data_IF_404883679217
#
_entry.id   IF_404883679217
#
_cell.length_a   1.000
_cell.length_b   1.000
_cell.length_c   1.000
_cell.angle_alpha   90.00
_cell.angle_beta   90.00
_cell.angle_gamma   90.00
#
_symmetry.space_group_name_H-M   'P 1'
#
loop_
_entity.id
_entity.type
_entity.pdbx_description
1 polymer ?
#
# COMPACT_ATOMS: atom_id res chain seq x y z
N UNK A 1 -37.04 44.34 -30.42
CA UNK A 1 -36.78 42.76 -30.92
C UNK A 1 -36.63 41.99 -29.97
N UNK A 2 -37.52 41.71 -28.93
CA UNK A 2 -39.10 41.42 -28.40
C UNK A 2 -39.00 40.06 -28.91
N UNK A 3 -38.51 39.29 -27.95
CA UNK A 3 -39.38 37.94 -27.86
C UNK A 3 -39.55 36.30 -28.38
N UNK A 4 -39.17 35.42 -27.78
CA UNK A 4 -40.12 34.10 -27.68
C UNK A 4 -39.26 33.13 -26.83
N UNK A 5 -40.43 33.38 -25.78
CA UNK A 5 -40.31 32.38 -24.28
C UNK A 5 -41.33 31.58 -25.01
N UNK A 6 -41.09 29.87 -24.79
CA UNK A 6 -42.39 29.11 -24.55
C UNK A 6 -41.71 27.57 -24.22
N UNK A 7 -41.64 26.82 -23.41
CA UNK A 7 -42.55 26.55 -22.05
C UNK A 7 -42.86 25.00 -22.88
N UNK A 8 -42.83 24.26 -21.61
CA UNK A 8 -43.30 23.16 -21.04
C UNK A 8 -42.53 22.47 -20.83
N UNK A 9 -42.80 21.97 -19.60
CA UNK A 9 -43.74 20.94 -19.22
C UNK A 9 -43.15 19.25 -18.86
N UNK A 10 -42.97 18.97 -17.89
CA UNK A 10 -42.39 17.80 -16.97
C UNK A 10 -42.12 17.73 -15.55
N UNK A 11 -43.26 18.45 -14.78
CA UNK A 11 -43.01 18.00 -13.65
C UNK A 11 -43.57 16.52 -13.47
N UNK A 12 -42.89 15.73 -13.03
CA UNK A 12 -43.21 14.23 -12.09
C UNK A 12 -42.69 14.00 -10.56
N UNK A 13 -44.38 14.37 -10.38
CA UNK A 13 -44.08 14.46 -8.46
C UNK A 13 -44.75 12.59 -8.60
N UNK A 14 -44.68 12.54 -7.33
CA UNK A 14 -44.89 11.35 -6.75
C UNK A 14 -44.18 10.09 -6.59
N UNK A 15 -43.15 9.83 -4.97
CA UNK A 15 -42.58 8.65 -4.59
C UNK A 15 -42.06 8.86 -3.13
N UNK A 16 -42.89 9.53 -2.37
CA UNK A 16 -42.64 9.43 -1.42
C UNK A 16 -43.55 8.05 -0.60
N UNK A 17 -42.74 7.25 -0.62
CA UNK A 17 -43.62 5.23 -0.16
C UNK A 17 -42.72 5.31 0.84
N UNK A 18 -43.05 5.71 1.57
CA UNK A 18 -42.81 5.06 3.62
C UNK A 18 -43.23 4.21 3.69
N UNK A 19 -43.01 2.72 3.55
CA UNK A 19 -44.30 2.11 3.58
C UNK A 19 -43.31 0.93 4.80
N UNK A 20 -44.06 1.90 6.31
CA UNK A 20 -43.78 1.17 7.72
C UNK A 20 -44.30 -0.28 7.39
N UNK A 21 -43.72 -1.45 7.48
CA UNK A 21 -43.86 -3.25 7.50
C UNK A 21 -42.67 -3.35 8.29
N UNK A 22 -43.49 -3.02 9.15
CA UNK A 22 -43.00 -3.61 10.73
C UNK A 22 -43.84 -5.10 10.80
N UNK A 23 -42.82 -5.90 10.85
CA UNK A 23 -43.65 -7.66 11.29
C UNK A 23 -42.50 -8.01 13.01
N UNK A 24 -42.88 -7.69 13.72
CA UNK A 24 -42.68 -8.24 15.27
C UNK A 24 -43.20 -9.25 15.48
N UNK A 25 -43.17 -10.22 15.39
CA UNK A 25 -43.17 -11.72 16.17
C UNK A 25 -42.13 -13.06 16.41
N UNK A 26 -41.63 -13.04 17.55
CA UNK A 26 -40.81 -13.90 17.96
C UNK A 26 -40.69 -15.32 17.17
N UNK A 27 -38.95 -15.22 16.47
CA UNK A 27 -39.33 -16.55 15.86
C UNK A 27 -39.09 -16.56 14.50
N UNK A 28 -38.13 -16.30 13.33
CA UNK A 28 -38.33 -17.38 12.36
C UNK A 28 -39.35 -16.45 11.17
N UNK A 29 -38.58 -15.22 10.56
CA UNK A 29 -39.50 -15.17 9.24
C UNK A 29 -38.74 -15.39 7.54
N UNK A 30 -38.83 -16.73 7.56
CA UNK A 30 -38.28 -17.26 5.99
C UNK A 30 -38.44 -16.08 5.11
N UNK A 31 -37.31 -16.04 3.73
CA UNK A 31 -37.82 -15.20 2.95
C UNK A 31 -36.50 -16.03 1.67
N UNK A 32 -36.94 -16.46 0.92
CA UNK A 32 -36.58 -17.86 -0.09
C UNK A 32 -35.95 -16.58 -1.21
N UNK A 33 -34.59 -17.51 -0.85
CA UNK A 33 -33.86 -17.31 -3.04
C UNK A 33 -34.26 -16.35 -4.14
N UNK A 34 -33.42 -15.89 -4.63
CA UNK A 34 -32.60 -16.69 -5.28
C UNK A 34 -31.37 -15.87 -6.00
N UNK A 35 -30.48 -16.25 -5.99
CA UNK A 35 -28.97 -15.83 -6.49
C UNK A 35 -28.54 -14.38 -7.46
N UNK A 36 -28.22 -13.85 -7.16
CA UNK A 36 -27.02 -13.19 -7.91
C UNK A 36 -25.99 -12.75 -7.17
N UNK A 37 -24.33 -13.49 -7.17
CA UNK A 37 -23.08 -13.29 -6.93
C UNK A 37 -22.38 -11.89 -7.25
N UNK A 38 -22.63 -10.85 -6.23
CA UNK A 38 -21.32 -10.03 -5.94
C UNK A 38 -21.12 -9.40 -5.00
N UNK A 39 -19.95 -10.30 -4.22
CA UNK A 39 -19.86 -9.71 -2.83
C UNK A 39 -19.03 -8.59 -2.93
N UNK A 40 -19.56 -7.57 -2.98
CA UNK A 40 -19.43 -6.11 -1.92
C UNK A 40 -19.53 -7.00 -0.25
N UNK A 41 -17.98 -6.85 0.11
CA UNK A 41 -17.79 -7.19 1.73
C UNK A 41 -17.34 -5.38 2.31
N UNK A 42 -17.95 -4.98 2.50
CA UNK A 42 -17.28 -3.86 3.36
C UNK A 42 -17.66 -4.82 5.35
N UNK A 43 -16.53 -4.79 5.36
CA UNK A 43 -16.75 -5.49 7.18
C UNK A 43 -16.08 -4.17 8.16
N UNK A 44 -16.76 -3.82 8.88
CA UNK A 44 -16.47 -2.81 9.89
C UNK A 44 -15.10 -2.95 10.73
N UNK A 45 -15.17 -1.65 10.98
CA UNK A 45 -13.83 -1.86 12.31
C UNK A 45 -14.15 -2.73 12.90
N UNK A 46 -12.87 -3.36 13.69
CA UNK A 46 -12.07 -4.82 14.74
C UNK A 46 -10.74 -3.68 15.16
N UNK A 47 -11.14 -2.67 15.53
CA UNK A 47 -9.96 -2.09 16.47
C UNK A 47 -9.58 -3.09 17.46
N UNK A 48 -9.30 -4.18 16.99
CA UNK A 48 -8.29 -5.63 18.14
C UNK A 48 -6.94 -4.07 18.66
N UNK A 49 -6.56 -3.79 19.68
CA UNK A 49 -5.37 -3.31 20.65
C UNK A 49 -4.18 -4.31 19.27
N UNK A 50 -3.61 -4.08 18.51
CA UNK A 50 -2.39 -4.42 17.84
C UNK A 50 -1.43 -4.11 18.72
N UNK A 51 -1.30 -4.98 19.90
CA UNK A 51 0.35 -4.79 20.43
C UNK A 51 1.20 -5.16 19.15
N UNK A 52 2.11 -4.32 18.70
CA UNK A 52 2.81 -5.12 17.72
C UNK A 52 3.66 -5.97 17.80
N UNK A 53 3.78 -7.46 17.08
CA UNK A 53 4.27 -8.34 17.70
C UNK A 53 5.42 -7.98 18.33
N UNK A 54 5.61 -8.98 19.19
CA UNK A 54 7.27 -8.26 19.68
C UNK A 54 8.12 -9.30 18.89
N UNK A 55 9.03 -7.72 18.35
CA UNK A 55 9.90 -8.34 17.15
C UNK A 55 10.48 -9.64 17.30
N UNK A 56 10.70 -10.32 16.56
CA UNK A 56 11.37 -11.76 16.67
C UNK A 56 12.73 -11.66 16.69
N UNK A 57 12.48 -12.18 18.51
CA UNK A 57 13.71 -12.52 19.13
C UNK A 57 14.95 -13.65 17.94
N UNK A 58 15.96 -12.72 17.84
CA UNK A 58 17.08 -13.35 17.46
C UNK A 58 17.25 -14.70 16.81
N UNK A 59 16.54 -15.87 16.23
CA UNK A 59 16.90 -16.88 15.77
C UNK A 59 16.36 -16.91 14.38
N UNK A 60 16.17 -16.57 13.58
CA UNK A 60 15.88 -16.91 12.52
C UNK A 60 15.53 -15.10 11.52
N UNK A 61 16.04 -14.64 11.09
CA UNK A 61 15.60 -13.25 10.09
C UNK A 61 15.49 -14.03 9.16
N UNK A 62 13.79 -13.86 8.41
CA UNK A 62 13.57 -14.71 7.26
C UNK A 62 14.53 -14.48 6.02
N UNK A 63 15.20 -14.84 5.47
CA UNK A 63 15.94 -14.56 4.01
C UNK A 63 15.23 -13.98 3.51
N UNK A 64 13.78 -13.87 3.25
CA UNK A 64 13.31 -12.64 2.51
C UNK A 64 13.63 -11.67 2.73
N UNK A 65 13.62 -11.39 4.31
CA UNK A 65 14.12 -9.91 5.01
C UNK A 65 15.41 -9.62 4.26
N UNK A 66 16.24 -10.67 4.32
CA UNK A 66 18.26 -10.29 4.21
C UNK A 66 18.35 -9.94 2.47
N UNK A 67 17.14 -10.72 1.62
CA UNK A 67 16.99 -10.01 0.37
C UNK A 67 16.38 -8.58 -0.36
N UNK A 68 15.61 -8.43 0.84
CA UNK A 68 15.41 -6.70 0.70
C UNK A 68 16.28 -5.60 1.07
N UNK A 69 17.62 -6.42 2.29
CA UNK A 69 18.87 -4.97 2.20
C UNK A 69 19.76 -5.16 1.10
N UNK A 70 19.62 -6.14 0.37
CA UNK A 70 20.29 -6.16 -0.59
C UNK A 70 20.18 -4.76 -1.87
N UNK A 71 21.77 -4.27 -2.41
CA UNK A 71 20.88 -3.33 -3.71
C UNK A 71 20.70 -4.32 -4.94
N UNK A 72 19.92 -3.96 -5.51
CA UNK A 72 19.71 -4.53 -6.70
C UNK A 72 20.38 -4.42 -7.97
N UNK A 73 21.65 -3.51 -7.63
CA UNK A 73 22.52 -3.22 -8.86
C UNK A 73 23.66 -4.14 -8.25
N UNK A 74 23.91 -4.32 -7.24
CA UNK A 74 25.61 -4.62 -7.18
C UNK A 74 24.87 -6.36 -6.42
N UNK A 75 23.45 -6.65 -5.61
CA UNK A 75 23.50 -7.81 -5.28
C UNK A 75 24.13 -7.83 -3.86
N UNK A 76 24.53 -6.85 -3.20
CA UNK A 76 25.56 -6.58 -1.86
C UNK A 76 24.52 -5.91 -0.92
N UNK A 77 24.75 -6.48 1.00
CA UNK A 77 23.74 -5.27 1.83
C UNK A 77 24.04 -3.67 1.01
N UNK A 78 23.26 -2.58 1.08
CA UNK A 78 23.47 -1.94 0.95
C UNK A 78 23.96 -0.54 2.32
N UNK A 79 25.27 -0.25 2.09
CA UNK A 79 25.89 0.54 2.74
C UNK A 79 25.12 2.00 3.29
N UNK A 80 24.84 2.95 2.53
CA UNK A 80 23.88 3.88 1.96
C UNK A 80 23.00 3.86 1.32
N UNK A 81 21.51 3.36 1.98
CA UNK A 81 20.41 3.16 1.05
C UNK A 81 20.12 4.25 0.74
N UNK A 82 19.45 4.67 -0.58
CA UNK A 82 18.85 5.89 -1.11
C UNK A 82 17.39 5.36 -1.51
N UNK A 83 16.31 5.85 -1.52
CA UNK A 83 15.03 5.53 -2.51
C UNK A 83 14.88 6.71 -3.66
N UNK A 84 14.30 6.22 -5.01
CA UNK A 84 13.79 6.84 -5.68
C UNK A 84 12.64 7.66 -6.01
N UNK A 85 12.56 8.25 -6.61
CA UNK A 85 10.99 8.80 -6.58
C UNK A 85 10.03 7.82 -6.72
N UNK A 86 9.82 6.82 -7.56
CA UNK A 86 9.39 5.46 -7.75
C UNK A 86 9.10 4.63 -7.12
N UNK A 87 9.97 4.58 -5.59
CA UNK A 87 9.64 3.27 -4.46
C UNK A 87 10.91 2.78 -4.50
N UNK A 88 11.50 2.11 -5.31
CA UNK A 88 12.60 1.42 -5.24
C UNK A 88 13.80 1.99 -4.91
N UNK A 89 14.25 0.82 -3.85
CA UNK A 89 15.57 1.19 -2.64
C UNK A 89 17.17 1.35 -3.27
N UNK A 90 18.53 1.43 -3.27
CA UNK A 90 19.37 1.07 -4.12
C UNK A 90 20.96 1.11 -2.91
N UNK A 91 21.69 1.20 -2.94
CA UNK A 91 23.02 1.97 -2.66
C UNK A 91 23.10 3.08 -3.32
N UNK A 92 23.85 4.06 -2.81
CA UNK A 92 24.16 5.20 -3.39
C UNK A 92 25.01 5.25 -4.37
N UNK A 93 25.93 4.84 -3.96
CA UNK A 93 27.31 4.79 -5.24
C UNK A 93 26.81 4.02 -6.06
N UNK A 94 25.95 3.14 -6.27
CA UNK A 94 26.07 2.11 -7.55
C UNK A 94 24.54 3.33 -8.26
N UNK A 95 23.73 3.39 -7.61
CA UNK A 95 22.51 4.19 -8.17
C UNK A 95 23.19 5.70 -8.87
N UNK A 96 24.11 5.82 -8.38
CA UNK A 96 24.34 7.59 -8.75
C UNK A 96 25.30 7.50 -9.50
N UNK A 97 26.08 6.25 -10.01
CA UNK A 97 26.79 5.75 -11.08
C UNK A 97 26.05 5.12 -12.12
N UNK A 98 24.92 4.48 -12.30
CA UNK A 98 23.80 4.28 -13.16
C UNK A 98 23.76 5.40 -13.25
N UNK A 99 23.37 6.43 -12.67
CA UNK A 99 22.83 8.07 -13.24
C UNK A 99 23.21 8.44 -14.13
N UNK A 100 24.94 8.52 -14.01
CA UNK A 100 25.63 9.13 -14.58
C UNK A 100 25.83 8.51 -15.87
N UNK A 101 25.94 6.80 -15.94
CA UNK A 101 25.97 6.20 -17.25
C UNK A 101 25.31 6.83 -18.06
N UNK A 102 23.58 6.41 -17.51
CA UNK A 102 22.39 6.23 -18.03
C UNK A 102 21.10 7.39 -18.31
N UNK A 103 21.24 8.30 -17.01
CA UNK A 103 19.96 8.88 -16.81
C UNK A 103 18.76 8.59 -16.74
N UNK A 104 18.79 7.22 -15.92
CA UNK A 104 17.28 6.72 -16.18
C UNK A 104 17.26 5.64 -15.02
N UNK A 105 16.37 5.38 -14.38
CA UNK A 105 15.88 4.25 -13.14
C UNK A 105 16.00 2.98 -13.72
N UNK A 106 16.90 1.89 -12.80
CA UNK A 106 17.15 0.64 -13.78
C UNK A 106 15.96 0.15 -13.80
N UNK A 107 14.84 0.38 -12.80
CA UNK A 107 13.73 -0.66 -12.81
C UNK A 107 12.96 0.00 -13.44
N UNK A 108 12.18 1.26 -13.71
CA UNK A 108 11.33 1.79 -14.48
C UNK A 108 11.66 2.28 -15.79
N UNK A 109 12.91 2.47 -15.71
CA UNK A 109 13.27 2.96 -16.95
C UNK A 109 13.11 4.98 -17.22
N UNK A 110 12.41 5.18 -16.56
CA UNK A 110 11.99 6.44 -16.07
C UNK A 110 13.02 7.56 -16.08
N UNK A 111 13.02 8.77 -16.55
CA UNK A 111 14.33 9.48 -16.06
C UNK A 111 14.31 9.53 -14.77
N UNK A 112 15.52 10.17 -14.26
CA UNK A 112 16.09 10.29 -12.86
C UNK A 112 17.43 10.71 -12.84
N UNK A 113 17.48 11.74 -12.04
CA UNK A 113 18.51 12.42 -11.36
C UNK A 113 19.05 12.16 -10.27
N UNK A 114 20.02 13.00 -9.63
CA UNK A 114 21.04 12.62 -8.81
C UNK A 114 20.08 13.29 -7.41
N UNK A 115 19.86 14.40 -7.68
CA UNK A 115 18.93 15.18 -6.74
C UNK A 115 17.75 14.57 -6.42
N UNK A 116 17.62 13.67 -7.38
CA UNK A 116 15.88 12.85 -7.15
C UNK A 116 15.70 11.89 -5.69
N UNK A 117 17.07 11.26 -5.64
CA UNK A 117 17.63 10.70 -4.86
C UNK A 117 17.24 10.81 -2.97
N UNK A 118 16.49 10.23 -2.51
CA UNK A 118 16.03 10.22 -0.56
C UNK A 118 16.89 9.51 0.08
N UNK A 119 17.37 9.74 0.87
CA UNK A 119 17.88 8.95 1.90
C UNK A 119 17.10 7.69 2.63
N UNK A 120 17.18 6.58 2.51
CA UNK A 120 16.16 5.81 3.63
C UNK A 120 16.67 5.03 4.90
N UNK A 121 16.57 5.91 5.86
CA UNK A 121 16.45 5.87 6.95
C UNK A 121 16.39 4.70 7.75
N UNK A 122 14.85 4.13 7.44
CA UNK A 122 14.74 2.86 7.64
C UNK A 122 15.33 1.82 7.31
N UNK A 123 15.59 1.62 5.78
CA UNK A 123 16.80 0.43 5.47
C UNK A 123 17.78 0.73 6.14
N UNK A 124 18.46 1.77 6.53
CA UNK A 124 19.79 1.92 7.18
C UNK A 124 19.63 1.35 8.81
N UNK A 125 18.29 1.48 9.73
CA UNK A 125 18.73 1.11 10.33
C UNK A 125 18.38 -0.68 10.74
N UNK A 126 17.23 -0.82 9.42
CA UNK A 126 17.05 -2.54 9.46
C UNK A 126 18.27 -3.06 9.39
N UNK A 127 18.97 -2.56 8.53
CA UNK A 127 20.69 -3.30 8.05
C UNK A 127 21.85 -3.42 8.98
N UNK A 128 22.02 -2.11 10.54
CA UNK A 128 22.28 -1.71 11.56
C UNK A 128 21.54 -3.08 11.97
N UNK A 129 20.51 -3.46 12.76
CA UNK A 129 20.28 -4.46 13.29
C UNK A 129 20.96 -5.58 13.12
N UNK A 130 20.24 -6.01 11.77
CA UNK A 130 20.82 -7.27 11.01
C UNK A 130 22.00 -7.16 11.06
N UNK A 131 23.15 -6.54 11.17
CA UNK A 131 24.62 -6.54 11.38
C UNK A 131 24.87 -7.04 12.83
N UNK A 132 24.07 -5.92 13.97
CA UNK A 132 24.57 -6.50 15.02
C UNK A 132 23.93 -8.22 15.59
N UNK A 133 22.72 -8.62 15.08
CA UNK A 133 22.43 -9.67 15.35
C UNK A 133 23.43 -10.93 14.92
N UNK A 134 24.08 -10.51 13.37
CA UNK A 134 25.21 -11.79 13.05
C UNK A 134 26.44 -11.90 14.22
N UNK A 135 26.76 -10.77 14.58
CA UNK A 135 27.78 -10.39 15.57
C UNK A 135 27.37 -11.83 16.55
N UNK A 136 27.06 -11.54 16.92
CA UNK A 136 26.86 -12.40 18.58
C UNK A 136 26.58 -13.72 18.30
N UNK A 137 26.76 -14.30 16.56
CA UNK A 137 26.65 -15.66 16.54
C UNK A 137 27.61 -16.46 16.40
N UNK A 138 28.53 -15.73 16.52
CA UNK A 138 30.33 -15.67 15.53
C UNK A 138 31.17 -16.68 17.28
N UNK A 139 30.80 -16.33 18.56
CA UNK A 139 31.46 -17.04 19.52
C UNK A 139 30.33 -18.43 19.88
#
# INVERSE_FOLDING_TARGET
MEKKKKGGSGALLFGIGAALGAVVAAGITYFATSDTKETVGGEESKETQHIPPPLPSSENIPKDVEEKLLCPISLEVMTDPVVTPYGHTFDRQNIESYIEKYGICPMTRKPLTKESLIPNYSIREMISHFNSTREETKE
#
